data_IF_888980466868
#
_entry.id   IF_888980466868
#
_cell.length_a   1.000
_cell.length_b   1.000
_cell.length_c   1.000
_cell.angle_alpha   90.00
_cell.angle_beta   90.00
_cell.angle_gamma   90.00
#
_symmetry.space_group_name_H-M   'P 1'
#
loop_
_entity.id
_entity.type
_entity.pdbx_description
1 polymer ?
#
# COMPACT_ATOMS: atom_id res chain seq x y z
N UNK A 1 -6.26 -11.68 -29.22
CA UNK A 1 -4.74 -13.04 -29.01
C UNK A 1 -4.79 -13.10 -27.37
N UNK A 2 -4.33 -13.79 -27.09
CA UNK A 2 -4.41 -14.17 -25.11
C UNK A 2 -2.97 -14.79 -24.70
N UNK A 3 -2.94 -13.52 -23.22
CA UNK A 3 -2.00 -13.96 -22.83
C UNK A 3 -2.36 -14.38 -21.48
N UNK A 4 -1.64 -15.54 -21.50
CA UNK A 4 -1.79 -16.88 -19.81
C UNK A 4 -0.73 -16.37 -19.02
N UNK A 5 -1.14 -16.61 -17.76
CA UNK A 5 -0.66 -16.12 -16.54
C UNK A 5 -0.88 -17.70 -15.21
N UNK A 6 0.37 -18.17 -14.97
CA UNK A 6 0.18 -19.21 -14.42
C UNK A 6 0.74 -19.27 -13.04
N UNK A 7 -0.07 -19.30 -11.96
CA UNK A 7 -0.49 -18.67 -10.85
C UNK A 7 0.62 -20.13 -10.01
N UNK A 8 1.95 -19.54 -9.35
CA UNK A 8 3.15 -20.31 -8.25
C UNK A 8 2.32 -20.21 -7.01
N UNK A 9 1.78 -19.27 -6.79
CA UNK A 9 1.12 -19.28 -5.51
C UNK A 9 -0.83 -18.69 -5.41
N UNK A 10 -1.26 -18.94 -4.57
CA UNK A 10 -2.78 -18.69 -4.77
C UNK A 10 -2.99 -17.31 -3.58
N UNK A 11 -2.26 -17.17 -2.61
CA UNK A 11 -2.51 -16.20 -1.79
C UNK A 11 -3.38 -15.00 -1.80
N UNK A 12 -2.65 -14.44 -3.50
CA UNK A 12 -3.23 -12.72 -3.54
C UNK A 12 -4.22 -13.42 -4.61
N UNK A 13 -4.75 -13.92 -5.60
CA UNK A 13 -5.61 -14.24 -6.67
C UNK A 13 -6.59 -13.48 -6.47
N UNK A 14 -7.32 -13.58 -5.38
CA UNK A 14 -8.31 -12.78 -5.78
C UNK A 14 -7.97 -10.93 -6.17
N UNK A 15 -7.43 -10.93 -5.12
CA UNK A 15 -6.97 -9.27 -5.31
C UNK A 15 -6.14 -9.21 -7.18
N UNK A 16 -5.13 -9.77 -7.07
CA UNK A 16 -4.84 -9.58 -8.72
C UNK A 16 -5.67 -9.94 -9.75
N UNK A 17 -6.74 -10.85 -9.37
CA UNK A 17 -7.85 -10.52 -10.39
C UNK A 17 -8.54 -9.59 -10.32
N UNK A 18 -8.98 -8.48 -9.32
CA UNK A 18 -9.42 -7.17 -9.45
C UNK A 18 -8.24 -6.57 -9.91
N UNK A 19 -7.26 -6.12 -9.82
CA UNK A 19 -6.02 -5.16 -10.72
C UNK A 19 -6.62 -5.66 -11.83
N UNK A 20 -6.60 -7.06 -12.32
CA UNK A 20 -6.60 -7.09 -13.91
C UNK A 20 -7.90 -6.79 -14.49
N UNK A 21 -9.06 -6.53 -13.55
CA UNK A 21 -10.47 -6.62 -14.51
C UNK A 21 -10.64 -5.04 -14.21
N UNK A 22 -9.93 -4.26 -13.43
CA UNK A 22 -9.65 -2.85 -13.52
C UNK A 22 -8.87 -2.16 -14.57
N UNK A 23 -7.67 -2.90 -15.08
CA UNK A 23 -6.99 -2.75 -16.10
C UNK A 23 -6.98 -2.71 -17.13
N UNK A 24 -7.88 -4.03 -17.30
CA UNK A 24 -8.21 -4.83 -18.67
C UNK A 24 -9.18 -5.41 -19.09
N UNK A 25 -11.02 -4.69 -17.71
CA UNK A 25 -11.93 -5.00 -18.42
C UNK A 25 -12.44 -6.58 -17.81
N UNK A 26 -13.44 -6.61 -17.39
CA UNK A 26 -14.12 -7.61 -16.57
C UNK A 26 -14.27 -8.87 -17.94
N UNK A 27 -14.83 -8.28 -19.04
CA UNK A 27 -14.67 -9.49 -20.09
C UNK A 27 -13.50 -10.07 -20.78
N UNK A 28 -12.77 -9.31 -20.80
CA UNK A 28 -11.33 -9.66 -21.57
C UNK A 28 -10.97 -10.48 -20.63
N UNK A 29 -11.24 -10.45 -18.76
CA UNK A 29 -9.92 -11.13 -17.79
C UNK A 29 -11.33 -12.46 -17.52
N UNK A 30 -9.98 -13.57 -18.01
CA UNK A 30 -11.07 -15.27 -17.10
C UNK A 30 -10.19 -16.13 -16.28
N UNK A 31 -10.48 -16.57 -15.53
CA UNK A 31 -10.11 -17.51 -14.84
C UNK A 31 -10.54 -19.10 -15.40
N UNK A 32 -9.88 -19.90 -16.38
CA UNK A 32 -10.56 -20.53 -16.06
C UNK A 32 -9.98 -21.82 -15.65
N UNK A 33 -9.18 -22.04 -15.11
CA UNK A 33 -8.79 -22.85 -14.22
C UNK A 33 -8.01 -22.44 -12.66
N UNK A 34 -7.79 -23.09 -11.43
CA UNK A 34 -7.59 -22.44 -10.49
C UNK A 34 -6.95 -21.51 -10.46
N UNK A 35 -5.36 -22.70 -11.04
CA UNK A 35 -3.97 -22.01 -11.48
C UNK A 35 -3.95 -21.08 -12.37
N UNK A 36 -4.90 -20.71 -13.35
CA UNK A 36 -4.35 -19.86 -14.97
C UNK A 36 -5.35 -18.93 -14.77
N UNK A 37 -4.93 -17.61 -15.18
CA UNK A 37 -5.57 -16.32 -15.75
C UNK A 37 -5.61 -16.30 -16.92
N UNK A 38 -6.06 -15.92 -17.78
CA UNK A 38 -6.13 -15.17 -19.12
C UNK A 38 -6.46 -14.61 -19.15
N UNK A 39 -6.14 -13.42 -19.88
CA UNK A 39 -6.14 -12.00 -20.77
C UNK A 39 -6.47 -12.01 -22.18
N UNK A 40 -7.74 -11.49 -22.73
CA UNK A 40 -7.54 -11.18 -23.98
C UNK A 40 -7.10 -9.76 -24.66
N UNK A 41 -6.06 -9.59 -25.25
CA UNK A 41 -5.79 -8.28 -25.70
C UNK A 41 -5.31 -8.66 -27.30
N UNK A 42 -5.50 -7.33 -27.95
CA UNK A 42 -4.92 -7.19 -29.25
C UNK A 42 -2.70 -7.36 -28.91
N UNK A 43 -2.75 -6.53 -28.31
CA UNK A 43 -0.90 -6.96 -28.27
C UNK A 43 -0.70 -7.65 -27.15
N UNK A 44 0.00 -8.64 -27.38
CA UNK A 44 0.16 -9.57 -26.11
C UNK A 44 1.27 -9.23 -25.56
N UNK A 45 2.79 -8.45 -26.33
CA UNK A 45 3.76 -8.58 -25.76
C UNK A 45 4.08 -7.26 -24.41
N UNK A 46 2.96 -6.35 -25.11
CA UNK A 46 2.89 -5.05 -24.31
C UNK A 46 2.40 -5.36 -22.47
N UNK A 47 1.09 -6.52 -22.97
CA UNK A 47 0.06 -6.77 -21.78
C UNK A 47 1.61 -7.60 -20.86
N UNK A 48 1.95 -8.47 -21.50
CA UNK A 48 3.12 -9.49 -20.33
C UNK A 48 3.73 -8.67 -19.98
N UNK A 49 4.51 -7.80 -20.22
CA UNK A 49 5.53 -6.42 -19.64
C UNK A 49 4.79 -5.90 -18.38
N UNK A 50 3.75 -4.96 -19.04
CA UNK A 50 3.09 -4.48 -18.20
C UNK A 50 2.68 -5.06 -16.60
N UNK A 51 2.21 -6.56 -16.99
CA UNK A 51 1.67 -7.90 -15.83
C UNK A 51 2.62 -7.67 -15.23
N UNK A 52 4.00 -8.24 -15.76
CA UNK A 52 5.21 -8.27 -14.99
C UNK A 52 5.70 -7.71 -13.55
N UNK A 53 5.02 -6.57 -14.00
CA UNK A 53 5.43 -5.09 -13.01
C UNK A 53 4.21 -4.86 -11.99
N UNK A 54 2.81 -5.58 -11.99
CA UNK A 54 2.07 -5.57 -11.20
C UNK A 54 2.01 -5.84 -9.85
N UNK A 55 2.46 -4.68 -8.98
CA UNK A 55 2.53 -5.15 -7.57
C UNK A 55 1.26 -5.94 -6.52
N UNK A 56 1.26 -6.95 -6.50
CA UNK A 56 -0.37 -7.80 -6.15
C UNK A 56 -0.39 -7.29 -4.41
N UNK A 57 0.35 -6.69 -3.43
CA UNK A 57 0.53 -6.94 -2.31
C UNK A 57 1.41 -6.07 -2.54
N UNK A 58 1.81 -5.21 -1.61
CA UNK A 58 2.81 -4.20 -0.53
C UNK A 58 2.50 -4.37 1.27
N UNK A 59 3.18 -5.64 1.54
CA UNK A 59 3.34 -5.30 2.93
C UNK A 59 3.56 -4.09 3.66
N UNK A 60 4.13 -3.17 3.19
CA UNK A 60 4.56 -1.83 3.82
C UNK A 60 3.50 -1.07 3.89
N UNK A 61 2.25 -1.06 3.04
CA UNK A 61 1.25 -0.55 3.38
C UNK A 61 0.68 -0.82 3.95
N UNK A 62 0.50 -2.38 4.58
CA UNK A 62 -0.55 -2.81 5.39
C UNK A 62 0.02 -2.62 7.11
N UNK A 63 1.28 -2.28 7.27
CA UNK A 63 2.22 -2.10 7.95
C UNK A 63 2.09 -0.70 8.93
N UNK A 64 1.63 0.22 7.94
CA UNK A 64 1.70 1.55 7.42
C UNK A 64 0.13 1.98 8.61
N UNK A 65 -0.82 1.27 7.80
CA UNK A 65 -2.24 0.94 8.25
C UNK A 65 -2.14 1.13 9.69
N UNK A 66 -1.42 -0.54 10.01
CA UNK A 66 -1.87 -1.09 11.53
C UNK A 66 -0.84 0.18 12.21
N UNK A 67 0.47 0.54 11.87
CA UNK A 67 0.66 1.10 12.70
C UNK A 67 0.06 2.86 13.17
N UNK A 68 -0.31 3.33 11.94
CA UNK A 68 -1.35 3.95 12.51
C UNK A 68 -2.73 3.85 12.92
N UNK A 69 -3.46 2.98 12.85
CA UNK A 69 -4.57 2.45 13.89
C UNK A 69 -3.93 2.05 15.57
N UNK A 70 -2.74 1.52 15.71
CA UNK A 70 -2.33 1.43 16.61
C UNK A 70 -1.62 2.64 17.93
N UNK A 71 -1.25 4.04 16.82
CA UNK A 71 -1.01 5.27 17.58
C UNK A 71 -1.67 6.02 17.57
N UNK A 72 -3.42 5.73 17.08
CA UNK A 72 -4.36 6.63 17.19
C UNK A 72 -5.41 5.65 18.45
N UNK A 73 -4.94 4.22 18.97
CA UNK A 73 -5.64 3.71 20.37
C UNK A 73 -4.70 4.34 21.26
N UNK A 74 -3.20 4.14 21.43
CA UNK A 74 -2.57 4.69 22.39
C UNK A 74 -2.79 6.17 22.64
N UNK A 75 -3.47 6.91 22.09
CA UNK A 75 -3.42 8.31 22.14
C UNK A 75 -4.28 8.39 23.23
N UNK A 76 -4.44 9.17 24.33
CA UNK A 76 -5.17 9.72 24.91
C UNK A 76 -6.21 10.31 24.14
N UNK A 77 -7.55 9.75 24.77
CA UNK A 77 -8.95 10.29 24.09
C UNK A 77 -9.32 12.12 23.77
N UNK A 78 -8.48 12.89 25.59
CA UNK A 78 -8.56 14.14 25.14
C UNK A 78 -7.37 14.63 23.78
N UNK A 79 -6.30 14.15 23.07
CA UNK A 79 -6.02 14.49 22.29
C UNK A 79 -6.22 13.98 20.75
N UNK A 80 -7.11 15.52 20.49
CA UNK A 80 -7.90 15.03 18.96
C UNK A 80 -7.20 15.82 18.12
N UNK A 81 -6.51 16.38 18.28
CA UNK A 81 -5.50 17.21 17.47
C UNK A 81 -4.88 16.56 16.99
N UNK A 82 -4.61 16.18 15.54
CA UNK A 82 -3.17 15.12 15.41
C UNK A 82 -2.28 15.77 14.11
N UNK A 83 -1.59 15.58 13.87
CA UNK A 83 -0.50 15.77 12.85
C UNK A 83 0.36 14.25 12.60
N UNK A 84 0.38 13.60 11.20
CA UNK A 84 1.27 12.32 11.04
C UNK A 84 1.78 13.37 9.76
N UNK A 85 3.03 12.24 9.61
CA UNK A 85 3.83 12.30 8.28
C UNK A 85 4.55 10.82 8.37
N UNK A 86 4.12 10.44 7.28
CA UNK A 86 5.12 8.78 6.94
C UNK A 86 5.55 9.06 5.52
N UNK A 87 6.97 8.91 6.24
CA UNK A 87 8.06 8.82 4.73
C UNK A 87 8.25 7.03 4.63
N UNK A 88 8.26 6.73 3.67
CA UNK A 88 8.67 5.08 2.96
C UNK A 88 9.31 4.38 3.82
N UNK A 89 9.86 4.93 5.21
CA UNK A 89 10.79 3.81 6.01
C UNK A 89 10.36 4.92 7.92
N UNK A 90 9.41 6.01 7.72
CA UNK A 90 9.35 6.46 8.94
C UNK A 90 8.38 7.39 8.91
N UNK A 91 7.48 6.86 10.47
CA UNK A 91 6.26 7.32 10.60
C UNK A 91 6.61 8.44 12.20
N UNK A 92 6.37 9.64 11.86
CA UNK A 92 5.82 10.87 12.72
C UNK A 92 4.87 10.78 13.28
N UNK A 93 4.31 10.97 14.74
CA UNK A 93 3.10 11.03 14.89
C UNK A 93 2.96 12.17 16.05
N UNK A 94 2.21 13.32 15.83
CA UNK A 94 1.96 14.44 17.16
C UNK A 94 0.54 14.66 17.15
N UNK A 95 0.43 14.30 18.28
CA UNK A 95 -0.96 14.80 18.92
C UNK A 95 -1.29 15.78 20.85
N UNK A 96 -2.29 16.54 20.34
CA UNK A 96 -2.58 17.39 21.54
C UNK A 96 -4.22 17.19 21.87
N UNK A 97 -4.56 18.03 22.84
CA UNK A 97 -5.58 18.18 23.55
C UNK A 97 -6.24 19.89 22.51
N UNK A 98 -4.80 20.20 22.30
CA UNK A 98 -5.21 21.74 22.22
C UNK A 98 -4.36 22.25 20.49
N UNK A 99 -5.12 23.25 19.92
CA UNK A 99 -3.74 23.39 18.93
C UNK A 99 -2.59 23.27 18.82
N UNK A 100 -2.04 21.82 17.88
CA UNK A 100 -0.96 21.60 17.62
C UNK A 100 -0.24 23.06 16.83
N UNK A 101 0.97 23.84 17.59
CA UNK A 101 1.69 24.66 17.31
C UNK A 101 2.53 24.21 16.15
N UNK A 102 3.29 24.73 15.10
CA UNK A 102 3.90 25.26 13.88
C UNK A 102 5.63 24.28 14.86
N UNK A 103 5.83 24.89 15.98
CA UNK A 103 6.94 24.95 16.27
C UNK A 103 7.23 23.30 17.05
N UNK A 104 5.87 23.10 17.42
CA UNK A 104 6.16 21.25 17.87
C UNK A 104 6.50 20.49 17.09
N UNK A 105 5.77 20.31 15.74
CA UNK A 105 6.04 19.66 14.88
C UNK A 105 7.17 19.63 14.33
N UNK A 106 7.88 21.17 13.98
CA UNK A 106 9.67 20.96 13.85
C UNK A 106 9.98 20.43 14.81
N UNK A 107 10.05 20.16 16.13
CA UNK A 107 10.76 19.74 17.19
C UNK A 107 10.74 18.60 16.84
N UNK A 108 9.38 17.86 16.46
CA UNK A 108 9.33 16.15 16.27
C UNK A 108 9.91 15.66 15.30
N UNK A 109 10.42 16.69 13.91
CA UNK A 109 10.67 16.60 12.81
C UNK A 109 12.69 16.22 13.42
N UNK A 110 12.62 17.71 13.69
CA UNK A 110 14.27 17.66 14.24
C UNK A 110 14.68 16.13 15.25
N UNK A 111 14.02 16.00 16.12
CA UNK A 111 14.29 14.09 17.07
C UNK A 111 13.85 12.96 16.36
N UNK A 112 13.13 13.44 15.03
CA UNK A 112 13.18 11.76 14.08
C UNK A 112 14.36 12.07 13.25
N UNK A 113 15.10 13.33 12.74
CA UNK A 113 16.38 13.64 12.20
C UNK A 113 17.42 13.18 13.01
N UNK A 114 17.64 13.39 13.99
CA UNK A 114 18.25 12.97 15.57
C UNK A 114 18.53 11.36 15.56
N UNK A 115 17.12 10.57 15.24
CA UNK A 115 17.38 9.29 15.72
C UNK A 115 17.81 8.49 14.30
N UNK A 116 17.85 9.39 12.87
CA UNK A 116 18.52 8.42 11.95
C UNK A 116 19.74 8.72 12.03
N UNK A 117 20.41 9.74 12.11
CA UNK A 117 22.12 9.93 12.53
C UNK A 117 22.90 9.00 13.66
N UNK A 118 21.60 8.30 14.52
CA UNK A 118 21.93 7.23 15.51
C UNK A 118 22.23 5.99 15.00
N UNK A 119 21.53 5.70 14.22
CA UNK A 119 21.17 4.70 13.36
C UNK A 119 22.20 4.04 12.59
#
# INVERSE_FOLDING_TARGET
KQVELKLTNEEHVSTLLNILWIEYGRENVSQPEKKVITIDTEDKDKVAEKVADVVIADPRREIETRLADALLRITPEGFRVRHHVSTGSEMLFVASEDSIKPEWVKKAEDMMDQLKEDL
#
